data_IF_995251144820
#
_entry.id   IF_995251144820
#
_cell.length_a   1.000
_cell.length_b   1.000
_cell.length_c   1.000
_cell.angle_alpha   90.00
_cell.angle_beta   90.00
_cell.angle_gamma   90.00
#
_symmetry.space_group_name_H-M   'P 1'
#
loop_
_entity.id
_entity.type
_entity.pdbx_description
1 polymer ?
#
# COMPACT_ATOMS: atom_id res chain seq x y z
N UNK A 1 48.40 -12.98 18.76
CA UNK A 1 46.55 -13.27 18.93
C UNK A 1 46.18 -12.45 18.26
N UNK A 2 45.62 -13.07 16.88
CA UNK A 2 44.00 -12.83 16.33
C UNK A 2 43.06 -12.50 16.66
N UNK A 3 42.40 -10.94 16.46
CA UNK A 3 40.92 -11.10 17.15
C UNK A 3 40.02 -11.63 16.30
N UNK A 4 38.95 -12.30 17.19
CA UNK A 4 37.92 -13.13 16.38
C UNK A 4 36.99 -12.75 15.46
N UNK A 5 36.67 -13.00 14.23
CA UNK A 5 35.82 -12.11 13.32
C UNK A 5 34.67 -12.18 13.33
N UNK A 6 33.93 -10.99 13.87
CA UNK A 6 32.96 -10.13 14.12
C UNK A 6 31.63 -10.82 13.33
N UNK A 7 31.28 -12.11 13.48
CA UNK A 7 29.74 -12.70 12.92
C UNK A 7 28.87 -11.65 12.67
N UNK A 8 28.55 -11.12 10.95
CA UNK A 8 27.90 -10.44 10.38
C UNK A 8 26.25 -11.62 10.87
N UNK A 9 25.76 -11.59 11.86
CA UNK A 9 24.54 -11.84 12.17
C UNK A 9 23.61 -11.63 11.00
N UNK A 10 23.34 -12.90 10.69
CA UNK A 10 21.84 -13.20 9.71
C UNK A 10 20.77 -12.18 10.13
N UNK A 11 20.80 -10.87 9.17
CA UNK A 11 19.78 -10.21 9.42
C UNK A 11 18.20 -10.72 8.78
N UNK A 12 18.06 -11.98 9.01
CA UNK A 12 16.72 -12.68 8.02
C UNK A 12 15.80 -12.97 8.85
N UNK A 13 14.47 -11.87 8.87
CA UNK A 13 13.64 -12.31 9.27
C UNK A 13 13.00 -13.64 9.73
N UNK A 14 12.84 -13.75 10.80
CA UNK A 14 12.82 -15.00 11.23
C UNK A 14 11.08 -15.52 10.74
N UNK A 15 11.11 -17.11 9.86
CA UNK A 15 10.57 -17.69 9.32
C UNK A 15 8.97 -18.04 10.51
N UNK A 16 8.16 -17.71 9.99
CA UNK A 16 7.10 -18.34 10.55
C UNK A 16 6.94 -19.63 11.09
N UNK A 17 6.36 -19.90 12.37
CA UNK A 17 6.69 -21.47 13.17
C UNK A 17 5.72 -22.26 11.66
N UNK A 18 6.22 -23.73 11.59
CA UNK A 18 5.02 -24.57 11.52
C UNK A 18 3.69 -24.42 11.48
N UNK A 19 3.42 -24.17 13.07
CA UNK A 19 1.68 -24.00 13.55
C UNK A 19 1.41 -22.92 13.20
N UNK A 20 2.41 -21.52 13.02
CA UNK A 20 1.78 -20.05 12.43
C UNK A 20 1.84 -20.39 10.54
N UNK A 21 1.90 -21.21 10.30
CA UNK A 21 1.96 -21.47 8.40
C UNK A 21 0.33 -21.83 8.38
N UNK A 22 0.48 -23.19 9.24
CA UNK A 22 -0.54 -24.32 9.21
C UNK A 22 -2.01 -23.23 9.57
N UNK A 23 -2.02 -22.31 10.52
CA UNK A 23 -2.93 -21.24 10.90
C UNK A 23 -3.42 -19.88 9.61
N UNK A 24 -2.04 -19.86 8.86
CA UNK A 24 -2.53 -18.92 8.18
C UNK A 24 -3.24 -19.58 6.43
N UNK A 25 -2.86 -20.96 6.29
CA UNK A 25 -3.46 -21.48 5.48
C UNK A 25 -4.73 -21.89 5.67
N UNK A 26 -4.78 -22.67 6.74
CA UNK A 26 -6.76 -22.96 7.20
C UNK A 26 -7.09 -21.41 6.85
N UNK A 27 -7.05 -20.51 7.46
CA UNK A 27 -7.53 -19.07 7.13
C UNK A 27 -7.80 -18.38 5.66
N UNK A 28 -6.80 -18.81 5.03
CA UNK A 28 -6.95 -18.73 3.71
C UNK A 28 -7.51 -19.07 3.30
N UNK A 29 -7.78 -20.65 3.39
CA UNK A 29 -8.69 -21.63 3.17
C UNK A 29 -10.17 -21.32 3.14
N UNK A 30 -10.52 -20.70 4.27
CA UNK A 30 -11.52 -19.77 4.92
C UNK A 30 -12.13 -18.62 4.37
N UNK A 31 -11.22 -17.84 4.09
CA UNK A 31 -11.96 -16.75 3.39
C UNK A 31 -11.67 -16.72 2.06
N UNK A 32 -10.90 -17.37 1.71
CA UNK A 32 -11.50 -17.79 0.18
C UNK A 32 -12.80 -18.78 -0.54
N UNK A 33 -12.80 -19.90 0.57
CA UNK A 33 -14.01 -20.20 0.34
C UNK A 33 -15.48 -20.20 0.63
N UNK A 34 -15.30 -19.62 1.52
CA UNK A 34 -16.37 -18.70 1.75
C UNK A 34 -17.19 -18.24 0.92
N UNK A 35 -16.55 -17.05 1.00
CA UNK A 35 -17.15 -16.45 -0.72
C UNK A 35 -17.45 -17.06 -1.82
N UNK A 36 -16.51 -18.18 -1.98
CA UNK A 36 -16.83 -18.60 -3.19
C UNK A 36 -18.31 -19.62 -3.02
N UNK A 37 -18.32 -20.14 -2.01
CA UNK A 37 -19.83 -20.95 -1.80
C UNK A 37 -20.79 -19.99 -2.00
N UNK A 38 -21.27 -18.61 -1.67
CA UNK A 38 -21.97 -17.54 -1.44
C UNK A 38 -22.18 -17.37 -2.65
N UNK A 39 -21.06 -16.79 -3.58
CA UNK A 39 -21.13 -16.87 -4.86
C UNK A 39 -22.04 -17.83 -5.79
N UNK A 40 -21.31 -19.36 -5.85
CA UNK A 40 -22.20 -20.42 -6.39
C UNK A 40 -23.50 -20.46 -5.46
N UNK A 41 -24.16 -19.97 -4.63
CA UNK A 41 -25.34 -20.81 -4.23
C UNK A 41 -26.02 -19.33 -4.96
N UNK A 42 -25.52 -18.18 -5.22
CA UNK A 42 -26.09 -16.89 -6.18
C UNK A 42 -26.52 -17.52 -7.32
N UNK A 43 -25.18 -18.31 -7.68
CA UNK A 43 -25.38 -18.74 -9.77
C UNK A 43 -26.51 -19.97 -9.95
N UNK A 44 -26.47 -20.53 -8.71
CA UNK A 44 -27.61 -21.73 -8.74
C UNK A 44 -28.99 -21.07 -8.34
N UNK A 45 -28.97 -19.87 -7.55
CA UNK A 45 -30.50 -19.28 -7.24
C UNK A 45 -30.68 -18.36 -8.66
N UNK A 46 -30.02 -18.01 -9.71
CA UNK A 46 -29.83 -17.21 -10.77
C UNK A 46 -30.41 -18.32 -11.49
N UNK A 47 -29.50 -19.37 -12.04
CA UNK A 47 -30.48 -20.72 -12.92
C UNK A 47 -31.75 -20.91 -12.86
N UNK A 48 -32.15 -21.31 -11.14
CA UNK A 48 -33.04 -21.71 -10.73
C UNK A 48 -34.80 -20.85 -11.13
N UNK A 49 -33.62 -19.45 -11.01
CA UNK A 49 -35.06 -18.56 -10.94
C UNK A 49 -35.30 -17.68 -12.38
N UNK A 50 -34.15 -18.31 -13.43
CA UNK A 50 -34.20 -17.78 -14.95
C UNK A 50 -34.24 -16.06 -14.38
N UNK A 51 -33.83 -15.42 -13.51
CA UNK A 51 -34.38 -14.22 -13.56
C UNK A 51 -32.98 -13.43 -12.61
N UNK A 52 -32.04 -12.37 -13.70
CA UNK A 52 -31.33 -11.89 -13.23
C UNK A 52 -31.47 -10.09 -12.64
N UNK A 53 -31.26 -10.60 -11.57
CA UNK A 53 -31.42 -9.36 -10.68
C UNK A 53 -30.27 -8.25 -10.73
N UNK A 54 -29.79 -7.21 -10.55
CA UNK A 54 -29.06 -6.23 -10.27
C UNK A 54 -28.59 -6.23 -8.74
N UNK A 55 -29.25 -6.75 -8.00
CA UNK A 55 -28.30 -6.75 -6.35
C UNK A 55 -27.96 -8.08 -6.61
N UNK A 56 -28.21 -9.45 -7.15
CA UNK A 56 -27.71 -10.82 -7.35
C UNK A 56 -26.09 -10.60 -7.80
N UNK A 57 -26.29 -9.98 -9.14
CA UNK A 57 -24.69 -9.58 -10.01
C UNK A 57 -24.23 -8.60 -8.95
N UNK A 58 -24.65 -7.46 -7.75
CA UNK A 58 -23.52 -6.96 -7.36
C UNK A 58 -22.88 -8.02 -6.21
N UNK A 59 -24.04 -8.78 -5.68
CA UNK A 59 -23.47 -9.76 -4.36
C UNK A 59 -22.30 -10.58 -4.69
N UNK A 60 -22.65 -10.94 -6.42
CA UNK A 60 -21.93 -12.25 -6.63
C UNK A 60 -20.49 -11.48 -7.16
N UNK A 61 -20.73 -10.73 -7.51
CA UNK A 61 -18.91 -9.18 -7.83
C UNK A 61 -18.42 -9.79 -6.66
N UNK A 62 -18.96 -9.01 -5.19
CA UNK A 62 -18.50 -8.89 -4.04
C UNK A 62 -18.10 -10.29 -3.86
N UNK A 63 -18.73 -11.19 -3.70
CA UNK A 63 -18.31 -12.51 -3.02
C UNK A 63 -16.80 -13.24 -4.00
N UNK A 64 -17.16 -12.80 -5.21
CA UNK A 64 -15.92 -12.89 -6.17
C UNK A 64 -14.54 -12.11 -6.11
N UNK A 65 -14.86 -10.97 -5.68
CA UNK A 65 -13.77 -9.73 -5.13
C UNK A 65 -12.90 -10.26 -4.61
N UNK A 66 -14.16 -10.27 -2.86
CA UNK A 66 -13.43 -10.74 -1.65
C UNK A 66 -12.67 -12.35 -1.57
N UNK A 67 -12.98 -12.87 -2.44
CA UNK A 67 -12.29 -14.52 -2.55
C UNK A 67 -10.41 -13.94 -3.57
N UNK A 68 -10.79 -13.18 -4.23
CA UNK A 68 -9.60 -12.79 -5.00
C UNK A 68 -8.85 -12.12 -4.02
N UNK A 69 -9.48 -11.09 -3.06
CA UNK A 69 -8.90 -10.35 -2.15
C UNK A 69 -8.01 -11.11 -1.27
N UNK A 70 -8.22 -12.13 -0.92
CA UNK A 70 -8.05 -13.38 -0.06
C UNK A 70 -6.86 -13.89 -0.37
N UNK A 71 -6.92 -14.09 -1.81
CA UNK A 71 -5.86 -15.13 -2.71
C UNK A 71 -4.63 -14.02 -2.85
N UNK A 72 -4.93 -12.38 -3.05
CA UNK A 72 -3.90 -11.74 -3.31
C UNK A 72 -2.71 -11.62 -1.41
N UNK A 73 -3.83 -11.28 -1.28
CA UNK A 73 -3.45 -11.29 0.69
C UNK A 73 -2.19 -12.48 0.93
N UNK A 74 -2.73 -14.03 0.60
CA UNK A 74 -2.16 -15.16 0.87
C UNK A 74 -0.82 -15.06 -0.16
N UNK A 75 -1.05 -14.66 -1.40
CA UNK A 75 0.28 -14.57 -2.51
C UNK A 75 1.43 -13.52 -1.53
N UNK A 76 0.82 -12.22 -0.84
CA UNK A 76 1.59 -11.65 0.12
C UNK A 76 2.42 -11.71 1.09
N UNK A 77 1.24 -12.83 2.12
CA UNK A 77 1.86 -13.66 2.93
C UNK A 77 3.11 -14.56 2.91
N UNK A 78 2.95 -15.20 1.65
CA UNK A 78 3.73 -16.41 1.44
C UNK A 78 5.49 -15.67 1.08
N UNK A 79 4.96 -14.68 0.32
CA UNK A 79 6.36 -13.97 -0.15
C UNK A 79 7.10 -13.41 0.52
N UNK A 80 6.57 -12.22 2.27
CA UNK A 80 6.92 -11.83 2.92
C UNK A 80 7.88 -13.06 3.75
N UNK A 81 6.93 -14.07 3.81
CA UNK A 81 7.72 -14.93 4.85
C UNK A 81 8.65 -16.09 4.10
N UNK A 82 8.94 -15.91 2.96
CA UNK A 82 9.82 -16.63 2.14
C UNK A 82 11.09 -16.27 2.27
N UNK A 83 11.37 -15.08 3.62
CA UNK A 83 12.26 -14.82 4.35
C UNK A 83 14.00 -13.90 2.91
N UNK A 84 13.18 -13.80 1.59
CA UNK A 84 14.10 -13.55 0.69
C UNK A 84 14.36 -12.17 0.05
N UNK A 85 13.53 -11.47 0.95
CA UNK A 85 13.19 -9.67 0.93
C UNK A 85 14.55 -9.31 1.47
N UNK A 86 15.41 -8.51 0.11
CA UNK A 86 16.64 -7.54 0.75
C UNK A 86 15.81 -6.37 1.47
N UNK A 87 15.70 -5.93 2.05
CA UNK A 87 15.52 -4.78 3.05
C UNK A 87 16.41 -3.38 2.50
N UNK A 88 15.77 -2.56 1.92
CA UNK A 88 16.62 -1.19 1.33
C UNK A 88 16.34 -0.22 2.64
N UNK A 89 16.93 0.30 3.43
CA UNK A 89 16.83 0.84 4.56
C UNK A 89 17.32 2.78 4.38
N UNK A 90 16.15 3.10 4.65
CA UNK A 90 16.14 4.97 4.21
C UNK A 90 15.50 5.78 5.13
N UNK A 91 15.81 6.90 5.49
CA UNK A 91 15.25 7.87 6.29
C UNK A 91 13.96 8.69 5.84
N UNK A 92 12.71 8.20 6.43
CA UNK A 92 11.84 8.72 6.38
C UNK A 92 10.91 9.08 7.10
N UNK A 93 10.03 10.03 6.92
CA UNK A 93 9.01 10.47 7.46
C UNK A 93 7.54 10.08 7.78
N UNK A 94 7.66 8.93 8.46
CA UNK A 94 6.75 8.30 9.15
C UNK A 94 5.36 8.59 9.04
N UNK A 95 5.04 10.54 9.97
CA UNK A 95 4.10 10.75 9.70
C UNK A 95 3.27 11.37 8.58
N UNK A 96 4.34 12.04 7.41
CA UNK A 96 3.88 11.99 6.49
C UNK A 96 3.53 11.11 5.55
N UNK A 97 4.07 9.89 5.74
CA UNK A 97 3.72 8.84 4.93
C UNK A 97 2.39 7.92 5.61
N UNK A 98 2.00 8.02 6.52
CA UNK A 98 0.78 7.85 7.45
C UNK A 98 -0.49 8.55 6.54
N UNK A 99 -0.21 9.87 6.88
CA UNK A 99 -1.06 11.09 6.71
C UNK A 99 -2.04 10.65 4.87
N UNK A 100 -0.55 10.32 4.23
CA UNK A 100 -0.94 10.37 2.61
C UNK A 100 -1.71 8.95 2.81
N UNK A 101 -1.52 7.78 3.24
CA UNK A 101 -2.25 6.21 3.64
C UNK A 101 -3.61 6.80 3.71
N UNK A 102 -3.59 7.73 4.62
CA UNK A 102 -5.33 8.14 5.64
C UNK A 102 -6.24 8.47 4.19
N UNK A 103 -4.98 9.67 3.66
CA UNK A 103 -5.77 10.36 2.67
C UNK A 103 -6.50 9.62 1.57
N UNK A 104 -5.85 8.30 1.14
CA UNK A 104 -6.23 7.98 -0.23
C UNK A 104 -7.60 6.60 1.00
N UNK A 105 -7.70 6.61 1.95
CA UNK A 105 -8.61 5.84 2.47
C UNK A 105 -9.42 6.78 2.96
N UNK A 106 -10.01 8.83 3.04
CA UNK A 106 -10.80 9.03 3.24
C UNK A 106 -12.30 9.35 2.90
N UNK A 107 -12.47 8.88 1.41
CA UNK A 107 -13.73 8.14 0.29
C UNK A 107 -13.91 7.16 1.49
N UNK A 108 -13.43 6.42 1.91
CA UNK A 108 -14.05 4.92 1.73
C UNK A 108 -14.56 5.28 3.46
N UNK A 109 -13.79 5.97 4.50
CA UNK A 109 -13.98 6.27 5.86
C UNK A 109 -15.09 6.91 5.78
N UNK A 110 -15.79 7.70 5.30
CA UNK A 110 -17.01 9.04 4.97
C UNK A 110 -18.13 7.70 4.90
N UNK A 111 -17.83 6.80 3.42
CA UNK A 111 -19.13 6.38 2.74
C UNK A 111 -19.39 5.31 4.10
N UNK A 112 -18.74 4.73 4.84
CA UNK A 112 -18.81 3.77 5.67
C UNK A 112 -19.16 4.61 7.49
N UNK A 113 -19.09 5.84 7.34
CA UNK A 113 -19.27 6.33 8.60
C UNK A 113 -18.55 6.49 9.85
N UNK A 114 -17.34 5.87 9.19
CA UNK A 114 -16.05 5.21 10.11
C UNK A 114 -15.24 7.21 10.30
N UNK A 115 -14.81 7.32 11.76
CA UNK A 115 -14.41 7.97 12.39
C UNK A 115 -12.72 8.31 12.86
N UNK A 116 -11.82 8.90 11.76
CA UNK A 116 -10.46 8.67 11.94
C UNK A 116 -9.89 9.42 12.95
N UNK A 117 -9.70 9.15 14.01
CA UNK A 117 -8.97 10.07 14.80
C UNK A 117 -7.43 9.71 14.99
N UNK A 118 -6.54 11.69 14.43
CA UNK A 118 -5.63 11.36 14.37
C UNK A 118 -5.03 12.54 15.58
N UNK A 119 -3.80 11.91 16.49
CA UNK A 119 -2.46 12.44 17.37
C UNK A 119 -1.49 12.13 16.99
N UNK A 120 -0.64 12.96 15.72
CA UNK A 120 0.36 12.39 15.20
C UNK A 120 1.75 13.46 15.54
N UNK A 121 2.86 13.08 15.90
CA UNK A 121 3.68 13.92 16.08
C UNK A 121 4.51 13.75 14.85
N UNK A 122 5.56 14.76 14.59
CA UNK A 122 6.32 14.17 13.53
C UNK A 122 7.31 13.69 13.98
N UNK A 123 7.94 12.41 13.21
CA UNK A 123 8.93 11.80 13.66
C UNK A 123 8.98 10.85 12.29
N UNK A 124 10.80 11.26 12.15
CA UNK A 124 11.75 10.12 11.29
C UNK A 124 11.99 9.32 12.08
N UNK A 125 11.95 8.04 10.61
CA UNK A 125 12.64 6.81 10.88
C UNK A 125 13.47 5.87 9.92
N UNK A 126 14.25 5.07 10.23
CA UNK A 126 15.15 4.41 9.10
C UNK A 126 14.50 2.76 8.89
N UNK A 127 13.83 2.83 8.07
CA UNK A 127 13.20 1.80 7.11
C UNK A 127 13.02 1.40 6.15
N UNK A 128 12.41 0.45 5.87
CA UNK A 128 12.18 0.21 3.96
C UNK A 128 10.84 0.43 3.59
N UNK A 129 11.00 1.84 2.69
CA UNK A 129 9.78 2.61 2.34
C UNK A 129 8.57 1.79 1.82
N UNK A 130 9.03 0.68 0.90
CA UNK A 130 8.16 0.04 0.05
C UNK A 130 7.09 -1.38 1.03
N UNK A 131 7.49 -1.74 2.36
CA UNK A 131 7.51 -2.44 3.56
C UNK A 131 6.50 -1.63 4.54
N UNK A 132 7.03 -0.22 4.82
CA UNK A 132 7.04 0.45 5.57
C UNK A 132 4.69 1.53 5.32
N UNK A 133 4.97 1.25 3.62
CA UNK A 133 3.86 1.87 3.03
C UNK A 133 2.71 0.42 2.91
N UNK A 134 3.38 -0.04 3.23
CA UNK A 134 2.06 -1.90 2.90
C UNK A 134 2.29 -2.59 4.45
N UNK A 135 2.58 -2.09 5.04
CA UNK A 135 2.36 -1.94 6.54
C UNK A 135 1.90 -0.83 6.89
N UNK A 136 1.14 0.54 6.71
CA UNK A 136 0.47 1.29 7.17
C UNK A 136 -0.75 0.99 6.32
N UNK A 137 -1.05 0.73 4.99
CA UNK A 137 -1.73 0.33 4.63
C UNK A 137 -2.45 -0.95 4.80
N UNK A 138 -2.03 -1.80 5.17
CA UNK A 138 -2.53 -3.57 5.72
C UNK A 138 -3.15 -2.98 7.38
N UNK A 139 -2.28 -1.90 7.92
CA UNK A 139 -2.73 -1.83 9.45
C UNK A 139 -4.40 -1.11 9.50
N UNK A 140 -4.66 0.03 7.93
CA UNK A 140 -5.49 0.63 8.15
C UNK A 140 -6.73 -0.21 7.32
N UNK A 141 -6.38 -0.90 6.49
CA UNK A 141 -7.34 -1.90 6.05
C UNK A 141 -7.76 -3.03 6.76
N UNK A 142 -7.32 -3.66 7.85
CA UNK A 142 -7.81 -3.96 8.89
C UNK A 142 -8.31 -4.01 9.95
N UNK A 143 -8.17 -2.29 10.15
CA UNK A 143 -8.51 -1.81 11.31
C UNK A 143 -10.05 -1.17 10.91
N UNK A 144 -10.25 -0.88 9.47
CA UNK A 144 -11.36 -0.50 8.70
C UNK A 144 -11.84 -1.75 8.29
N UNK A 145 -11.94 -2.97 8.20
CA UNK A 145 -12.77 -3.83 8.35
C UNK A 145 -12.98 -4.46 9.49
N UNK A 146 -12.41 -4.38 10.80
CA UNK A 146 -12.68 -4.59 11.59
C UNK A 146 -13.37 -3.75 12.75
N UNK A 147 -13.87 -2.30 12.17
CA UNK A 147 -14.75 -1.43 13.08
C UNK A 147 -15.75 -0.90 12.54
N UNK A 148 -16.93 -0.63 13.17
CA UNK A 148 -17.51 0.40 12.46
C UNK A 148 -17.98 2.18 13.28
N UNK A 149 -16.92 2.13 14.00
CA UNK A 149 -16.88 3.38 15.10
C UNK A 149 -15.90 4.08 14.26
N UNK A 150 -14.95 4.08 15.15
CA UNK A 150 -13.79 4.76 15.19
C UNK A 150 -12.92 4.28 15.23
N UNK A 151 -11.33 5.01 14.65
CA UNK A 151 -10.10 4.42 14.67
C UNK A 151 -9.29 5.61 15.06
N UNK A 152 -8.96 5.44 16.52
CA UNK A 152 -8.17 6.36 16.62
C UNK A 152 -6.01 5.88 16.80
N UNK A 153 -5.65 6.91 15.87
CA UNK A 153 -4.32 6.37 15.68
C UNK A 153 -3.70 7.63 16.30
N UNK A 154 -2.36 7.26 17.75
CA UNK A 154 -1.41 7.99 18.21
C UNK A 154 -0.06 7.62 17.67
N UNK A 155 0.81 8.72 17.19
CA UNK A 155 2.18 8.20 17.24
C UNK A 155 2.91 9.50 17.99
N UNK A 156 3.30 8.76 18.92
CA UNK A 156 4.30 9.26 19.52
C UNK A 156 6.09 8.89 19.52
N UNK A 157 6.71 9.99 20.52
CA UNK A 157 8.00 9.34 20.71
C UNK A 157 7.99 8.86 22.57
N UNK A 158 8.63 7.60 22.64
CA UNK A 158 9.04 7.00 23.96
C UNK A 158 10.33 7.83 24.25
N UNK A 159 10.18 8.20 25.63
CA UNK A 159 11.23 9.21 26.20
C UNK A 159 12.55 8.40 26.23
N UNK A 160 12.73 6.83 26.81
CA UNK A 160 13.93 6.18 26.45
C UNK A 160 13.86 5.14 26.60
N UNK A 161 14.34 3.81 25.58
CA UNK A 161 15.44 4.62 24.55
C UNK A 161 14.53 5.26 23.32
N UNK A 162 14.44 6.53 22.85
CA UNK A 162 13.71 6.89 21.87
C UNK A 162 13.43 6.28 20.56
N UNK A 163 12.11 5.62 20.82
CA UNK A 163 11.63 4.58 19.87
C UNK A 163 10.46 5.89 19.39
N UNK A 164 10.12 5.66 17.88
CA UNK A 164 8.35 5.80 17.79
C UNK A 164 7.80 4.82 17.75
N UNK A 165 6.36 5.28 18.65
CA UNK A 165 5.59 3.92 18.56
C UNK A 165 4.16 4.79 18.25
N UNK A 166 3.78 3.87 16.84
CA UNK A 166 2.52 3.89 16.64
C UNK A 166 1.41 3.21 17.19
N UNK A 167 0.10 3.72 17.92
CA UNK A 167 -0.84 3.18 18.36
C UNK A 167 -1.82 2.80 17.07
N UNK A 168 -2.53 1.80 17.58
CA UNK A 168 -3.89 1.80 16.29
C UNK A 168 -4.69 1.31 17.36
N UNK A 169 -5.98 1.89 17.73
CA UNK A 169 -7.05 1.37 19.05
C UNK A 169 -8.18 1.58 17.69
N UNK A 170 -8.83 0.74 18.23
CA UNK A 170 -10.68 0.26 17.99
C UNK A 170 -11.48 -0.34 17.99
N UNK A 171 -12.52 0.03 18.22
CA UNK A 171 -13.71 -1.07 19.08
C UNK A 171 -13.91 -2.02 17.69
N UNK A 172 -14.04 -3.26 18.08
CA UNK A 172 -13.92 -4.60 17.36
C UNK A 172 -15.76 -4.97 17.54
N UNK A 173 -16.48 -5.16 18.56
CA UNK A 173 -17.69 -5.38 19.05
C UNK A 173 -18.43 -4.17 19.04
N UNK A 174 -19.29 -4.04 18.26
CA UNK A 174 -20.61 -3.68 17.77
C UNK A 174 -21.30 -3.44 19.17
N UNK A 175 -21.28 -2.11 20.01
CA UNK A 175 -21.83 -2.03 20.87
C UNK A 175 -23.20 -1.80 20.52
N UNK A 176 -23.99 -1.75 19.62
CA UNK A 176 -25.13 -2.14 19.14
C UNK A 176 -25.73 -3.44 19.30
N UNK A 177 -25.29 -4.44 20.48
CA UNK A 177 -25.94 -5.61 20.49
C UNK A 177 -27.12 -5.53 21.39
N UNK A 178 -27.43 -4.30 21.41
CA UNK A 178 -29.13 -3.61 22.34
C UNK A 178 -29.94 -3.16 20.75
N UNK A 179 -29.72 -3.57 19.50
CA UNK A 179 -30.46 -2.86 18.32
C UNK A 179 -30.00 -4.10 17.36
N UNK A 180 -30.39 -5.57 17.48
CA UNK A 180 -30.94 -6.24 16.47
C UNK A 180 -31.56 -6.32 15.11
N UNK A 181 -31.85 -4.95 14.68
CA UNK A 181 -33.04 -4.27 13.59
C UNK A 181 -32.33 -3.80 12.41
N UNK A 182 -31.04 -2.84 12.28
CA UNK A 182 -30.34 -2.54 11.34
C UNK A 182 -29.38 -4.00 11.08
N UNK A 183 -29.97 -4.15 9.49
CA UNK A 183 -28.66 -5.35 9.21
C UNK A 183 -27.83 -4.93 8.20
N UNK A 184 -26.55 -4.87 8.95
CA UNK A 184 -25.20 -4.22 8.95
C UNK A 184 -24.32 -5.51 8.28
N UNK A 185 -23.45 -5.19 7.60
CA UNK A 185 -22.18 -6.56 7.40
C UNK A 185 -21.97 -7.20 8.37
N UNK A 186 -21.45 -7.96 8.68
CA UNK A 186 -21.34 -8.48 10.07
C UNK A 186 -19.59 -8.16 9.79
N UNK A 187 -19.07 -7.87 11.18
CA UNK A 187 -17.40 -7.54 10.97
C UNK A 187 -16.84 -8.21 11.02
N UNK A 188 -15.19 -8.56 9.86
CA UNK A 188 -14.54 -9.59 9.80
C UNK A 188 -14.07 -9.83 10.91
N UNK A 189 -13.62 -10.95 11.76
CA UNK A 189 -13.09 -11.22 12.66
C UNK A 189 -11.50 -10.40 12.50
N UNK A 190 -11.69 -10.10 14.31
CA UNK A 190 -10.15 -9.41 13.87
C UNK A 190 -9.20 -10.23 13.62
N UNK A 191 -9.00 -11.46 13.99
CA UNK A 191 -7.88 -12.32 13.32
C UNK A 191 -8.50 -13.12 12.32
N UNK A 192 -8.20 -12.08 10.96
CA UNK A 192 -8.07 -12.43 9.68
C UNK A 192 -6.96 -12.38 9.35
N UNK A 193 -7.03 -12.78 7.72
CA UNK A 193 -5.73 -12.50 6.76
C UNK A 193 -5.27 -11.07 6.54
N UNK A 194 -5.97 -10.09 6.53
CA UNK A 194 -5.15 -8.90 7.02
C UNK A 194 -4.48 -8.87 8.12
N UNK A 195 -5.17 -9.15 9.15
CA UNK A 195 -4.18 -9.49 10.46
C UNK A 195 -2.60 -9.95 10.57
N UNK A 196 -3.30 -10.96 10.08
CA UNK A 196 -1.98 -11.83 9.12
C UNK A 196 -0.66 -11.45 8.50
N UNK A 197 -1.54 -10.51 7.70
CA UNK A 197 -0.18 -9.46 6.84
C UNK A 197 0.11 -8.45 7.72
N UNK A 198 -0.20 -7.51 8.67
CA UNK A 198 0.18 -7.05 9.52
C UNK A 198 1.10 -7.07 10.44
N UNK A 199 1.00 -8.42 10.74
CA UNK A 199 1.40 -9.20 11.86
C UNK A 199 3.01 -9.42 11.13
N UNK A 200 2.84 -9.90 9.85
CA UNK A 200 3.88 -10.37 9.04
C UNK A 200 4.62 -9.60 8.18
N UNK A 201 4.50 -8.59 8.07
CA UNK A 201 4.87 -7.29 7.27
C UNK A 201 5.80 -7.10 8.35
N UNK A 202 5.55 -6.30 9.98
CA UNK A 202 6.06 -5.89 10.84
C UNK A 202 6.72 -6.75 11.36
N UNK A 203 6.72 -8.17 11.32
CA UNK A 203 7.81 -9.30 12.09
C UNK A 203 9.44 -8.97 10.73
N UNK A 204 8.60 -9.10 9.36
CA UNK A 204 9.98 -8.75 8.07
C UNK A 204 10.47 -7.11 8.33
N UNK A 205 9.92 -6.25 8.83
CA UNK A 205 10.24 -5.55 9.18
C UNK A 205 11.49 -5.13 10.56
N UNK A 206 11.38 -6.40 10.97
CA UNK A 206 12.10 -6.34 12.35
C UNK A 206 11.17 -5.55 13.39
N UNK A 207 10.28 -5.58 13.40
CA UNK A 207 9.06 -4.72 14.32
C UNK A 207 8.41 -6.13 15.39
N UNK A 208 8.13 -5.72 16.42
CA UNK A 208 7.07 -6.66 17.45
C UNK A 208 5.68 -6.25 17.44
N UNK A 209 4.81 -6.47 16.41
CA UNK A 209 3.61 -5.99 16.80
C UNK A 209 2.98 -6.33 17.71
N UNK A 210 2.31 -5.62 19.07
CA UNK A 210 1.93 -5.84 20.43
C UNK A 210 0.65 -5.93 20.13
N UNK A 211 -0.44 -6.77 20.56
CA UNK A 211 -1.58 -6.40 20.70
C UNK A 211 -2.13 -7.05 21.75
N UNK A 212 -3.07 -6.42 21.62
CA UNK A 212 -4.15 -6.31 23.25
C UNK A 212 -5.10 -6.53 22.69
N UNK A 213 -5.99 -7.08 23.32
CA UNK A 213 -7.79 -7.48 22.85
C UNK A 213 -8.62 -7.42 24.16
N UNK A 214 -8.94 -6.18 24.46
CA UNK A 214 -9.76 -6.04 25.80
C UNK A 214 -11.06 -5.51 25.87
N UNK A 215 -11.75 -6.40 26.73
CA UNK A 215 -13.78 -5.72 26.51
C UNK A 215 -14.26 -5.45 24.91
N UNK A 216 -13.78 -5.82 24.08
CA UNK A 216 -14.49 -5.83 22.80
C UNK A 216 -13.56 -4.53 22.13
N UNK A 217 -12.48 -4.25 22.38
CA UNK A 217 -11.38 -2.66 21.86
C UNK A 217 -9.84 -3.99 21.57
N UNK A 218 -9.66 -3.44 20.49
CA UNK A 218 -8.62 -3.72 19.90
C UNK A 218 -7.16 -2.61 20.23
N UNK A 219 -6.42 -2.88 20.48
CA UNK A 219 -4.98 -1.62 20.98
C UNK A 219 -3.60 -2.47 19.99
N UNK A 220 -3.51 -2.04 18.79
CA UNK A 220 -1.99 -2.22 18.10
C UNK A 220 -0.83 -1.39 18.38
N UNK A 221 -0.10 -1.42 18.95
CA UNK A 221 1.36 -1.04 19.40
C UNK A 221 2.44 -1.31 18.52
N UNK A 222 3.01 -0.54 17.69
CA UNK A 222 4.66 -1.01 16.99
C UNK A 222 5.39 0.26 17.22
N UNK A 223 6.73 -0.01 17.64
CA UNK A 223 7.50 0.33 17.98
C UNK A 223 9.01 0.00 16.69
N UNK A 224 9.32 1.49 16.11
CA UNK A 224 10.12 1.38 15.14
C UNK A 224 11.16 2.18 15.83
N UNK A 225 12.32 1.05 16.49
CA UNK A 225 13.49 0.92 17.07
C UNK A 225 14.69 1.85 16.27
N UNK A 226 14.74 2.55 14.86
CA UNK A 226 15.38 2.83 14.47
C UNK A 226 14.99 4.56 14.10
N UNK A 227 14.40 4.98 15.44
CA UNK A 227 14.07 6.28 15.27
C UNK A 227 15.59 7.72 15.57
N UNK A 228 15.08 8.39 14.17
CA UNK A 228 16.43 9.87 14.49
C UNK A 228 15.65 10.93 15.22
N UNK A 229 16.04 10.90 16.03
CA UNK A 229 16.06 12.27 17.23
C UNK A 229 16.88 13.30 17.01
N UNK A 230 16.02 14.50 16.70
CA UNK A 230 16.90 15.54 16.23
C UNK A 230 18.24 15.75 17.21
N UNK A 231 18.32 15.31 18.09
CA UNK A 231 19.77 15.20 19.21
C UNK A 231 20.58 13.59 18.32
N UNK A 232 20.65 13.20 17.94
CA UNK A 232 21.09 12.82 17.08
C UNK A 232 22.05 13.46 15.81
N UNK A 233 21.45 14.06 15.46
CA UNK A 233 21.88 15.39 13.93
C UNK A 233 22.59 16.03 14.88
N UNK A 234 22.84 16.74 15.60
CA UNK A 234 23.61 17.43 16.39
C UNK A 234 25.19 16.70 16.75
N UNK A 235 24.76 15.50 17.58
CA UNK A 235 25.94 14.13 17.49
C UNK A 235 26.92 14.21 15.52
N UNK A 236 26.57 13.73 14.92
CA UNK A 236 27.10 13.89 13.65
C UNK A 236 27.67 15.12 12.82
N UNK A 237 26.70 16.34 13.33
CA UNK A 237 27.42 16.83 12.70
C UNK A 237 28.53 17.91 13.22
N UNK A 238 28.76 17.65 15.01
CA UNK A 238 29.70 17.82 15.30
C UNK A 238 30.86 16.85 15.44
N UNK A 239 30.74 15.56 14.92
CA UNK A 239 31.79 14.39 14.89
C UNK A 239 32.18 15.06 13.16
N UNK A 240 31.65 15.57 11.93
CA UNK A 240 32.07 15.88 10.94
C UNK A 240 33.06 16.92 10.64
N UNK A 241 32.79 17.99 11.73
CA UNK A 241 33.52 18.96 12.08
C UNK A 241 34.61 18.88 13.01
N UNK A 242 34.92 17.60 13.63
CA UNK A 242 36.01 17.00 14.43
C UNK A 242 36.93 15.62 12.94
N UNK A 243 36.06 15.83 12.21
CA UNK A 243 37.01 15.07 10.87
C UNK A 243 37.37 15.57 9.85
N UNK A 244 37.27 17.48 10.09
CA UNK A 244 37.97 18.08 9.14
C UNK A 244 38.91 18.90 9.46
N UNK A 245 39.96 17.99 9.76
CA UNK A 245 41.23 18.58 9.92
C UNK A 245 42.13 18.35 8.62
N UNK A 246 41.94 19.56 8.02
CA UNK A 246 42.33 19.78 6.37
C UNK A 246 44.15 18.75 6.31
N UNK A 247 44.37 17.67 5.65
CA UNK A 247 45.56 17.38 5.19
C UNK A 247 45.89 17.98 3.93
N UNK A 248 47.43 18.06 4.27
CA UNK A 248 48.19 19.09 2.99
C UNK A 248 48.05 18.57 1.66
N UNK A 249 47.40 19.36 0.68
CA UNK A 249 47.98 18.94 -0.99
C UNK A 249 48.54 18.35 -1.39
N UNK A 250 48.99 17.30 -1.91
CA UNK A 250 50.10 16.61 -3.09
C UNK A 250 49.05 16.65 -4.37
N UNK A 251 49.35 17.22 -5.72
CA UNK A 251 48.71 16.95 -6.86
C UNK A 251 49.15 15.78 -7.43
N UNK A 252 48.60 15.29 -8.50
CA UNK A 252 48.35 14.24 -9.58
C UNK A 252 47.24 14.38 -10.07
N UNK A 253 47.14 14.65 -11.05
CA UNK A 253 45.92 14.44 -12.04
C UNK A 253 45.87 12.79 -12.55
N UNK A 254 44.32 12.61 -11.95
CA UNK A 254 43.75 10.98 -12.59
C UNK A 254 42.72 11.30 -13.50
N UNK A 255 42.37 10.95 -14.54
CA UNK A 255 41.07 10.01 -15.49
C UNK A 255 39.69 9.76 -14.93
N UNK A 256 38.47 10.96 -15.41
CA UNK A 256 37.67 10.70 -15.41
C UNK A 256 37.12 9.04 -15.68
N UNK A 257 36.99 8.69 -14.37
CA UNK A 257 35.97 7.61 -14.81
C UNK A 257 34.52 7.31 -14.29
N UNK A 258 33.62 7.87 -15.34
CA UNK A 258 32.17 7.81 -15.60
C UNK A 258 31.78 6.24 -14.57
N UNK A 259 30.94 6.57 -12.85
CA UNK A 259 30.25 5.63 -12.99
C UNK A 259 28.93 5.33 -13.21
N UNK A 260 28.78 5.07 -14.09
CA UNK A 260 27.34 4.84 -14.99
C UNK A 260 26.21 4.46 -13.78
N UNK A 261 25.23 4.84 -13.68
CA UNK A 261 24.41 4.43 -12.15
C UNK A 261 23.91 2.91 -12.06
N UNK A 262 24.59 2.20 -11.14
CA UNK A 262 23.99 0.94 -11.04
C UNK A 262 22.74 0.58 -10.24
N UNK A 263 21.98 0.81 -11.31
CA UNK A 263 20.96 0.04 -10.62
C UNK A 263 20.59 -1.44 -10.40
N UNK A 264 21.42 -1.76 -9.00
CA UNK A 264 21.02 -2.81 -8.45
C UNK A 264 19.49 -2.48 -7.17
N UNK A 265 18.84 -2.42 -8.09
CA UNK A 265 17.69 -2.08 -7.51
C UNK A 265 16.31 -3.65 -7.41
N UNK A 266 16.29 -4.31 -7.20
CA UNK A 266 15.09 -5.27 -6.88
C UNK A 266 13.88 -5.04 -5.75
N UNK A 267 14.08 -4.27 -5.32
CA UNK A 267 12.57 -3.03 -4.35
C UNK A 267 11.98 -2.90 -5.38
N UNK A 268 10.80 -3.54 -5.13
CA UNK A 268 9.60 -3.01 -6.06
C UNK A 268 8.65 -1.70 -5.29
N UNK A 269 8.98 -0.83 -5.41
CA UNK A 269 9.09 0.00 -4.05
C UNK A 269 7.60 0.20 -4.53
N UNK A 270 6.65 0.30 -5.24
CA UNK A 270 5.16 0.49 -5.22
C UNK A 270 4.12 -1.13 -4.87
N UNK A 271 4.79 -2.08 -4.76
CA UNK A 271 3.96 -3.35 -4.60
C UNK A 271 3.23 -3.07 -3.75
N UNK A 272 1.80 -3.84 -4.06
CA UNK A 272 0.60 -3.30 -3.23
C UNK A 272 -0.08 -1.91 -3.63
N UNK A 273 0.91 -0.93 -4.63
CA UNK A 273 -0.17 0.17 -4.63
C UNK A 273 -1.38 -0.62 -5.89
N UNK A 274 -2.94 -0.14 -5.92
CA UNK A 274 -3.80 0.18 -6.77
C UNK A 274 -3.47 0.84 -8.00
N UNK A 275 -3.91 -0.16 -8.88
CA UNK A 275 -4.00 1.18 -10.40
C UNK A 275 -5.36 0.30 -11.12
N UNK A 276 -6.36 1.77 -11.47
CA UNK A 276 -7.13 1.76 -12.32
C UNK A 276 -6.63 1.75 -13.72
N UNK A 277 -7.34 0.91 -14.98
CA UNK A 277 -6.94 0.79 -16.42
C UNK A 277 -8.11 1.38 -16.56
N UNK A 278 -8.18 2.35 -17.56
CA UNK A 278 -9.72 2.61 -18.31
C UNK A 278 -9.30 2.65 -19.77
N UNK A 279 -10.21 2.03 -20.18
CA UNK A 279 -9.75 1.41 -21.72
C UNK A 279 -10.64 0.82 -22.33
N UNK A 280 -11.52 0.79 -23.09
CA UNK A 280 -12.46 -0.10 -23.75
C UNK A 280 -11.46 -1.06 -24.52
N UNK A 281 -10.59 -1.09 -25.14
CA UNK A 281 -9.80 -1.72 -26.02
C UNK A 281 -9.19 -2.76 -24.96
N UNK A 282 -9.64 -3.89 -25.00
CA UNK A 282 -8.93 -5.50 -24.05
C UNK A 282 -7.42 -5.32 -24.43
N UNK A 283 -7.18 -5.24 -25.57
CA UNK A 283 -5.92 -5.39 -25.98
C UNK A 283 -4.97 -4.31 -24.92
N UNK A 284 -5.04 -2.84 -24.93
CA UNK A 284 -4.25 -2.35 -24.47
C UNK A 284 -4.37 -2.66 -23.22
N UNK A 285 -5.65 -2.84 -22.71
CA UNK A 285 -5.99 -3.47 -20.76
C UNK A 285 -4.42 -4.43 -21.00
N UNK A 286 -4.40 -5.30 -21.41
CA UNK A 286 -3.51 -6.62 -21.43
C UNK A 286 -1.94 -6.24 -21.55
N UNK A 287 -1.82 -5.46 -22.34
CA UNK A 287 -0.72 -4.78 -22.24
C UNK A 287 -0.07 -4.24 -21.63
N UNK A 288 -0.99 -3.20 -20.64
CA UNK A 288 -0.98 -2.08 -19.56
C UNK A 288 -0.25 -3.54 -18.50
N UNK A 289 -1.38 -4.25 -18.54
CA UNK A 289 -1.05 -5.20 -17.16
C UNK A 289 0.44 -6.00 -17.90
N UNK A 290 0.75 -6.38 -18.41
CA UNK A 290 1.60 -7.31 -19.09
C UNK A 290 3.12 -6.19 -18.82
N UNK A 291 3.28 -5.18 -19.15
CA UNK A 291 4.23 -4.05 -18.57
C UNK A 291 4.72 -4.16 -17.47
N UNK A 292 3.74 -4.07 -16.46
CA UNK A 292 3.49 -3.62 -15.07
C UNK A 292 3.84 -4.83 -13.99
N UNK A 293 3.41 -6.39 -14.44
CA UNK A 293 2.70 -7.40 -13.99
C UNK A 293 4.48 -7.79 -13.22
N UNK A 294 5.50 -7.45 -13.50
CA UNK A 294 6.62 -7.40 -12.18
C UNK A 294 7.01 -6.25 -11.38
N UNK A 295 5.86 -5.20 -11.54
CA UNK A 295 6.48 -3.98 -10.38
C UNK A 295 5.51 -4.64 -9.27
N UNK A 296 4.36 -5.95 -9.26
CA UNK A 296 3.76 -6.20 -8.06
C UNK A 296 2.06 -5.18 -7.19
N UNK A 297 2.21 -4.70 -8.55
CA UNK A 297 0.74 -3.80 -8.46
C UNK A 297 -0.46 -4.15 -8.11
N UNK A 298 -1.74 -4.21 -7.71
CA UNK A 298 -3.03 -4.25 -7.87
C UNK A 298 -3.50 -3.69 -8.68
N UNK A 299 -4.03 -4.42 -10.45
CA UNK A 299 -4.89 -4.03 -11.25
C UNK A 299 -5.83 -4.59 -11.50
N UNK A 300 -6.77 -3.06 -11.27
CA UNK A 300 -8.39 -3.58 -11.69
C UNK A 300 -8.40 -2.82 -13.42
N UNK A 301 -9.51 -3.40 -14.35
CA UNK A 301 -9.63 -2.51 -15.42
C UNK A 301 -11.24 -2.14 -15.28
N UNK A 302 -11.51 -1.28 -15.97
CA UNK A 302 -12.73 -0.29 -16.80
C UNK A 302 -12.72 -0.01 -17.75
N UNK A 303 -13.97 -0.53 -18.65
CA UNK A 303 -14.04 0.11 -19.99
C UNK A 303 -14.27 1.56 -20.30
N UNK A 304 -15.12 2.13 -19.49
CA UNK A 304 -15.53 3.48 -19.34
C UNK A 304 -14.92 4.29 -18.41
N UNK A 305 -15.09 5.71 -18.77
CA UNK A 305 -14.78 6.55 -17.54
C UNK A 305 -16.10 6.58 -16.73
N UNK A 306 -17.21 6.64 -17.25
CA UNK A 306 -18.10 6.25 -16.26
C UNK A 306 -18.09 5.10 -15.08
N UNK A 307 -17.69 4.18 -15.27
CA UNK A 307 -17.46 3.01 -14.50
C UNK A 307 -16.03 3.46 -13.49
N UNK A 308 -15.26 4.09 -13.99
CA UNK A 308 -14.11 4.76 -13.78
C UNK A 308 -14.17 5.58 -12.26
N UNK A 309 -15.56 6.42 -12.68
CA UNK A 309 -15.60 7.53 -11.49
C UNK A 309 -16.96 6.24 -10.72
N UNK A 310 -17.34 5.54 -11.09
CA UNK A 310 -18.20 4.70 -9.90
C UNK A 310 -17.29 4.22 -9.19
N UNK A 311 -16.01 3.19 -9.55
CA UNK A 311 -15.12 2.89 -9.00
C UNK A 311 -14.55 3.61 -7.78
N UNK A 312 -13.80 4.70 -8.30
CA UNK A 312 -13.57 5.98 -7.28
C UNK A 312 -14.39 5.92 -6.17
N UNK A 313 -15.64 6.22 -6.43
CA UNK A 313 -16.62 6.59 -5.64
C UNK A 313 -16.91 5.51 -4.32
N UNK A 314 -16.19 3.72 -5.24
CA UNK A 314 -16.22 2.82 -4.04
C UNK A 314 -14.72 2.63 -3.06
N UNK A 315 -13.79 3.64 -3.66
CA UNK A 315 -12.01 3.35 -3.46
C UNK A 315 -11.40 4.26 -3.77
N UNK A 316 -10.77 5.20 -3.60
CA UNK A 316 -9.84 5.41 -4.83
C UNK A 316 -8.61 4.66 -4.82
N UNK A 317 -8.11 4.74 -6.02
CA UNK A 317 -6.76 3.80 -6.42
C UNK A 317 -5.77 4.89 -6.59
N UNK A 318 -4.71 4.05 -6.36
CA UNK A 318 -3.70 5.15 -5.96
C UNK A 318 -2.69 5.49 -7.52
N UNK A 319 -3.41 5.27 -8.94
CA UNK A 319 -3.37 6.44 -9.96
C UNK A 319 -4.43 5.33 -10.82
N UNK A 320 -4.34 6.31 -12.10
CA UNK A 320 -5.70 5.93 -12.96
C UNK A 320 -4.90 6.28 -14.27
N UNK A 321 -4.70 5.12 -15.17
CA UNK A 321 -3.98 4.95 -16.64
C UNK A 321 -4.89 4.94 -17.59
N UNK A 322 -5.48 5.96 -18.20
CA UNK A 322 -6.88 5.96 -19.32
C UNK A 322 -6.28 6.24 -20.67
N UNK A 323 -7.12 5.68 -21.45
CA UNK A 323 -6.76 5.68 -22.98
C UNK A 323 -7.36 7.44 -23.02
N UNK A 324 -6.14 7.84 -24.07
CA UNK A 324 -7.06 9.64 -24.57
C UNK A 324 -8.57 9.34 -25.42
N UNK A 325 -9.10 8.21 -25.65
CA UNK A 325 -10.27 8.20 -26.15
C UNK A 325 -11.36 8.37 -25.03
N UNK A 326 -11.70 8.55 -23.68
CA UNK A 326 -11.52 8.43 -22.69
C UNK A 326 -11.42 9.78 -21.63
N UNK A 327 -10.90 10.58 -22.40
CA UNK A 327 -10.84 12.48 -21.97
C UNK A 327 -12.07 13.19 -22.58
N UNK A 328 -13.21 12.99 -21.39
CA UNK A 328 -14.30 13.61 -21.54
C UNK A 328 -14.82 14.49 -20.37
N UNK A 329 -15.71 15.03 -20.87
CA UNK A 329 -16.29 16.33 -19.44
C UNK A 329 -16.30 15.35 -18.00
N UNK A 330 -16.28 13.86 -18.21
CA UNK A 330 -16.65 13.04 -16.95
C UNK A 330 -15.45 12.71 -16.32
N UNK A 331 -14.31 12.35 -17.37
CA UNK A 331 -12.76 12.74 -16.92
C UNK A 331 -12.62 14.18 -15.90
N UNK A 332 -12.54 15.01 -16.75
CA UNK A 332 -12.25 16.13 -15.77
C UNK A 332 -13.30 16.55 -14.90
N UNK A 333 -14.34 16.52 -14.55
CA UNK A 333 -14.93 16.26 -13.14
C UNK A 333 -14.50 14.78 -12.07
N UNK A 334 -14.27 14.04 -12.52
CA UNK A 334 -13.33 13.42 -11.94
C UNK A 334 -12.40 13.59 -11.02
N UNK A 335 -11.44 14.34 -11.97
CA UNK A 335 -10.16 14.67 -12.24
C UNK A 335 -10.03 15.66 -11.10
N UNK A 336 -11.16 16.73 -11.61
CA UNK A 336 -11.09 18.05 -10.36
C UNK A 336 -11.52 17.43 -8.91
N UNK A 337 -12.10 16.94 -8.51
CA UNK A 337 -12.69 16.44 -7.67
C UNK A 337 -11.88 15.29 -6.74
N UNK A 338 -10.88 14.15 -7.32
CA UNK A 338 -9.51 13.81 -6.58
C UNK A 338 -8.50 14.73 -6.38
N UNK A 339 -8.45 16.17 -7.50
CA UNK A 339 -7.26 16.43 -7.06
C UNK A 339 -6.94 17.67 -5.75
N UNK A 340 -8.50 17.83 -5.57
CA UNK A 340 -8.91 18.85 -4.67
C UNK A 340 -8.49 18.03 -3.14
N UNK A 341 -8.94 16.28 -3.27
CA UNK A 341 -8.37 15.42 -2.23
C UNK A 341 -6.75 14.95 -1.87
N UNK A 342 -6.60 15.10 -3.24
CA UNK A 342 -5.16 14.65 -3.56
C UNK A 342 -4.20 15.55 -4.46
N UNK A 343 -4.02 16.35 -4.34
CA UNK A 343 -3.31 17.42 -4.85
C UNK A 343 -2.40 16.55 -6.19
N UNK A 344 -1.40 15.72 -5.88
CA UNK A 344 -0.46 14.82 -6.38
C UNK A 344 -0.96 13.40 -7.15
N UNK A 345 -2.36 13.25 -7.01
CA UNK A 345 -2.73 12.17 -8.18
C UNK A 345 -2.11 11.65 -9.29
N UNK A 346 -2.20 10.44 -9.28
CA UNK A 346 -1.41 9.95 -10.51
C UNK A 346 -2.19 9.82 -11.75
N UNK A 347 -2.51 10.24 -12.50
CA UNK A 347 -3.08 10.75 -13.63
C UNK A 347 -2.03 10.43 -15.21
N UNK A 348 -2.41 8.90 -15.72
CA UNK A 348 -1.48 8.57 -16.81
C UNK A 348 -2.77 8.40 -18.23
N UNK A 349 -2.21 9.01 -19.16
CA UNK A 349 -2.80 9.31 -20.73
C UNK A 349 -2.05 8.52 -21.92
N UNK A 350 -3.08 7.39 -22.00
CA UNK A 350 -2.61 6.63 -23.02
C UNK A 350 -2.75 7.04 -24.61
N UNK A 351 -2.15 7.55 -25.27
CA UNK A 351 -2.36 8.22 -26.43
C UNK A 351 -1.81 7.03 -27.89
N UNK A 352 -2.37 7.21 -29.11
CA UNK A 352 -2.44 6.69 -29.91
C UNK A 352 -1.57 7.90 -31.15
N UNK A 353 -0.17 7.27 -31.52
CA UNK A 353 0.87 8.58 -31.52
C UNK A 353 2.68 8.07 -31.50
N UNK A 354 3.23 8.98 -32.42
CA UNK A 354 4.56 8.78 -31.90
C UNK A 354 5.43 9.86 -31.42
N UNK A 355 4.27 10.29 -30.50
CA UNK A 355 4.77 11.46 -29.64
C UNK A 355 5.73 10.91 -28.58
N UNK A 356 7.01 11.40 -28.18
CA UNK A 356 7.69 11.04 -27.23
C UNK A 356 6.98 11.26 -25.17
N UNK A 357 7.25 10.28 -24.76
CA UNK A 357 6.62 10.16 -23.29
C UNK A 357 6.71 11.52 -22.57
N UNK A 358 5.78 11.69 -21.63
CA UNK A 358 6.03 13.18 -21.13
C UNK A 358 5.63 13.05 -19.54
N UNK A 359 6.32 13.16 -18.74
CA UNK A 359 6.28 13.22 -17.69
C UNK A 359 4.94 14.49 -17.55
N UNK A 360 4.24 14.40 -15.79
CA UNK A 360 3.41 15.30 -15.65
C UNK A 360 3.68 16.97 -15.23
N UNK A 361 5.12 16.83 -14.61
CA UNK A 361 5.77 17.95 -14.93
C UNK A 361 6.27 18.85 -15.88
N UNK A 362 6.21 18.19 -17.41
CA UNK A 362 6.45 18.74 -18.73
C UNK A 362 5.37 19.03 -19.14
N UNK A 363 4.55 18.33 -18.87
CA UNK A 363 2.80 19.13 -19.29
C UNK A 363 2.29 20.13 -19.41
N UNK A 364 1.32 20.79 -19.54
CA UNK A 364 0.44 21.98 -19.32
C UNK A 364 -0.58 22.08 -18.46
N UNK A 365 -0.80 20.45 -18.85
CA UNK A 365 -2.40 20.07 -17.69
C UNK A 365 -1.91 19.04 -16.53
N UNK A 366 -0.73 18.84 -16.43
CA UNK A 366 0.01 18.02 -14.94
C UNK A 366 -0.31 16.53 -15.63
N UNK A 367 -0.94 16.56 -16.49
CA UNK A 367 -0.53 14.46 -16.96
C UNK A 367 0.64 14.22 -17.53
N UNK A 368 0.69 13.34 -17.25
CA UNK A 368 1.59 12.19 -18.01
C UNK A 368 1.17 11.61 -18.97
N UNK A 369 1.93 11.39 -20.26
CA UNK A 369 1.32 11.18 -21.43
C UNK A 369 2.60 10.34 -21.70
N UNK A 370 1.85 8.82 -22.98
CA UNK A 370 2.86 7.63 -22.50
C UNK A 370 1.78 7.37 -24.03
N UNK A 371 2.75 7.15 -25.14
CA UNK A 371 2.56 6.52 -26.47
C UNK A 371 2.64 4.96 -26.43
N UNK A 372 1.64 4.35 -27.10
CA UNK A 372 0.61 2.86 -26.72
C UNK A 372 1.86 2.39 -27.53
N UNK A 373 2.74 3.04 -28.64
CA UNK A 373 4.57 2.43 -28.99
C UNK A 373 5.71 2.27 -28.04
N UNK A 374 5.54 2.73 -27.42
CA UNK A 374 6.57 2.93 -25.83
C UNK A 374 5.92 2.58 -24.76
N UNK A 375 4.61 2.07 -25.04
CA UNK A 375 4.18 1.88 -23.59
C UNK A 375 4.38 0.55 -22.86
N UNK A 376 5.47 -0.35 -23.55
CA UNK A 376 6.14 -1.44 -22.31
C UNK A 376 7.32 -1.26 -21.75
N UNK A 377 8.10 -0.32 -22.67
CA UNK A 377 9.41 -0.02 -22.06
C UNK A 377 8.78 1.37 -21.22
N UNK A 378 8.44 2.48 -21.37
CA UNK A 378 8.13 3.84 -21.07
C UNK A 378 7.35 3.54 -19.29
N UNK A 379 5.93 2.80 -19.30
CA UNK A 379 4.88 2.89 -18.45
C UNK A 379 5.80 2.31 -17.13
N UNK A 380 6.41 1.43 -17.05
CA UNK A 380 7.01 1.08 -15.27
C UNK A 380 7.98 2.12 -14.81
N UNK A 381 8.94 2.82 -15.61
CA UNK A 381 9.33 4.08 -15.32
C UNK A 381 8.34 5.49 -14.99
N UNK A 382 7.70 5.47 -15.91
CA UNK A 382 6.77 6.92 -15.89
C UNK A 382 5.80 6.88 -14.44
N UNK A 383 5.13 5.33 -14.34
CA UNK A 383 4.43 4.63 -13.21
C UNK A 383 5.22 5.13 -11.58
N UNK A 384 6.57 4.51 -11.83
CA UNK A 384 7.39 4.90 -10.30
C UNK A 384 7.60 6.29 -10.33
N UNK A 385 7.40 6.87 -11.18
CA UNK A 385 8.11 8.76 -10.74
C UNK A 385 6.71 9.04 -10.64
N UNK A 386 5.65 8.74 -11.22
CA UNK A 386 4.44 9.64 -10.72
C UNK A 386 4.09 9.39 -9.43
N UNK A 387 3.85 7.80 -9.02
CA UNK A 387 3.47 7.11 -8.01
C UNK A 387 4.06 7.84 -6.69
N UNK A 388 5.26 7.98 -6.92
CA UNK A 388 6.41 8.72 -5.97
C UNK A 388 6.24 10.08 -5.54
N UNK A 389 5.36 10.63 -6.43
CA UNK A 389 5.07 12.52 -6.50
C UNK A 389 4.10 12.23 -5.10
N UNK A 390 2.86 10.83 -5.36
CA UNK A 390 1.73 11.21 -4.40
C UNK A 390 2.37 10.02 -2.85
N UNK A 391 3.21 9.81 -2.86
CA UNK A 391 3.81 8.73 -1.69
C UNK A 391 4.56 10.08 -0.64
#
# INVERSE_FOLDING_TARGET
>A
MPSPPVNAANDAAPEPSPAQWADIVQQLGAEIAGPLSVALDRIQGLISTGQIDRQGLRALREAVGQAREAGITGQQLARLASGRLRLAREKLHLTQMLRGVLAHRSRETQARGIQIRQQLRAVEIVADGSLLFSLLNALVDWALASTHSSIDLRLDLTPWPTKARLTCRFAHRSLDLLNPGRGGETPQPVNSLAWRLVEQTAVTMGLLPLREDEAGITVLTLEFPQTVSEDSSASEAELDLLRSVPKPQADAPQPSSDPGPSTSGNSKPLAGSHLLIVSPRRELRTQVQSAISHMGLIIDGVDRMEDAAQFCMEGLPHGIVFESTQRNEIFDRLRDEILIEVPQFCFIEVFDGEQLTQLSTATPDGLARISVTHLVDALPSVLTFELSKAL
#
